data_IF_936534260727
#
_entry.id   IF_936534260727
#
_cell.length_a   1.000
_cell.length_b   1.000
_cell.length_c   1.000
_cell.angle_alpha   90.00
_cell.angle_beta   90.00
_cell.angle_gamma   90.00
#
_symmetry.space_group_name_H-M   'P 1'
#
loop_
_entity.id
_entity.type
_entity.pdbx_description
1 polymer ?
#
# COMPACT_ATOMS: atom_id res chain seq x y z
N UNK A 1 8.74 -38.62 2.13
CA UNK A 1 9.18 -37.08 2.72
C UNK A 1 9.48 -36.08 1.72
N UNK A 2 10.50 -35.98 0.58
CA UNK A 2 10.88 -34.92 -0.26
C UNK A 2 9.63 -34.21 -0.70
N UNK A 3 8.57 -34.89 -0.76
CA UNK A 3 7.77 -34.43 -1.85
C UNK A 3 6.77 -33.36 -0.90
N UNK A 4 6.41 -33.22 0.52
CA UNK A 4 5.90 -32.99 0.99
C UNK A 4 6.79 -31.32 1.53
N UNK A 5 8.04 -31.74 1.97
CA UNK A 5 9.28 -30.76 2.02
C UNK A 5 9.14 -29.26 0.95
N UNK A 6 9.51 -30.01 -0.76
CA UNK A 6 9.28 -29.26 -1.90
C UNK A 6 7.68 -28.43 -1.78
N UNK A 7 6.61 -29.12 -0.87
CA UNK A 7 5.33 -28.31 -1.13
C UNK A 7 5.38 -27.23 0.09
N UNK A 8 5.60 -27.67 0.89
CA UNK A 8 5.75 -26.63 1.83
C UNK A 8 6.51 -25.14 1.88
N UNK A 9 7.68 -25.76 0.96
CA UNK A 9 8.47 -24.40 0.40
C UNK A 9 8.32 -23.83 -0.39
N UNK A 10 7.46 -24.06 -1.78
CA UNK A 10 6.95 -23.34 -2.47
C UNK A 10 5.84 -22.56 -1.76
N UNK A 11 5.14 -22.91 -1.01
CA UNK A 11 4.13 -22.61 -0.80
C UNK A 11 4.46 -21.29 0.36
N UNK A 12 5.89 -21.23 1.38
CA UNK A 12 6.22 -20.52 2.20
C UNK A 12 6.78 -19.20 0.69
N UNK A 13 7.48 -20.07 -0.44
CA UNK A 13 7.57 -18.34 -1.34
C UNK A 13 6.61 -17.66 -1.61
N UNK A 14 5.39 -18.63 -1.85
CA UNK A 14 4.02 -18.01 -2.61
C UNK A 14 3.64 -16.80 -1.75
N UNK A 15 3.89 -17.12 -0.44
CA UNK A 15 3.32 -16.52 0.63
C UNK A 15 3.94 -15.10 1.03
N UNK A 16 5.55 -15.57 0.75
CA UNK A 16 6.48 -14.68 0.84
C UNK A 16 6.27 -13.14 -0.04
N UNK A 17 6.17 -13.47 -1.17
CA UNK A 17 6.30 -13.08 -2.66
C UNK A 17 4.90 -12.31 -2.82
N UNK A 18 3.81 -13.32 -2.25
CA UNK A 18 2.47 -11.67 -2.02
C UNK A 18 1.75 -11.03 -0.92
N UNK A 19 3.07 -11.30 0.15
CA UNK A 19 3.80 -10.09 0.81
C UNK A 19 4.60 -8.61 1.07
N UNK A 20 5.22 -9.28 -0.02
CA UNK A 20 6.02 -8.52 -1.00
C UNK A 20 5.44 -7.58 -1.84
N UNK A 21 4.83 -8.21 -2.95
CA UNK A 21 3.59 -7.18 -3.35
C UNK A 21 2.82 -6.23 -2.85
N UNK A 22 1.97 -7.09 -1.77
CA UNK A 22 1.07 -5.92 -0.96
C UNK A 22 1.57 -5.11 -0.12
N UNK A 23 3.13 -5.05 0.07
CA UNK A 23 3.77 -4.13 1.00
C UNK A 23 4.52 -2.78 -0.29
N UNK A 24 4.62 -3.48 -1.80
CA UNK A 24 5.42 -2.49 -2.60
C UNK A 24 3.70 -1.84 -3.15
N UNK A 25 3.12 -2.47 -3.19
CA UNK A 25 1.66 -1.86 -3.53
C UNK A 25 1.33 -0.68 -2.77
N UNK A 26 1.18 -0.94 -1.20
CA UNK A 26 1.18 0.30 -0.20
C UNK A 26 1.80 1.44 -0.48
N UNK A 27 3.27 1.12 -0.12
CA UNK A 27 4.04 2.14 -0.59
C UNK A 27 3.91 2.66 -1.87
N UNK A 28 3.66 1.94 -3.09
CA UNK A 28 3.52 2.97 -4.26
C UNK A 28 2.72 3.82 -3.89
N UNK A 29 1.17 3.01 -3.65
CA UNK A 29 -0.45 4.26 -3.28
C UNK A 29 -0.25 5.31 -2.79
N UNK A 30 0.32 5.22 -1.43
CA UNK A 30 0.74 5.81 -0.55
C UNK A 30 1.64 7.22 -1.24
N UNK A 31 2.63 6.43 -1.42
CA UNK A 31 3.87 7.83 -2.10
C UNK A 31 3.11 8.60 -3.07
N UNK A 32 1.98 8.23 -3.97
CA UNK A 32 1.28 8.46 -5.20
C UNK A 32 0.24 9.49 -4.98
N UNK A 33 -0.58 9.21 -3.89
CA UNK A 33 -1.57 9.88 -3.19
C UNK A 33 -0.98 10.61 -2.13
N UNK A 34 0.15 10.69 -1.59
CA UNK A 34 0.52 11.94 -1.08
C UNK A 34 1.20 12.92 -1.89
N UNK A 35 2.14 12.25 -3.16
CA UNK A 35 2.36 13.29 -4.18
C UNK A 35 1.22 14.09 -4.66
N UNK A 36 0.27 13.62 -4.86
CA UNK A 36 -1.52 14.23 -5.39
C UNK A 36 -1.83 15.57 -4.17
N UNK A 37 -1.32 15.49 -2.86
CA UNK A 37 -1.73 16.05 -1.67
C UNK A 37 -1.31 17.43 -1.91
N UNK A 38 -0.88 18.24 -3.11
CA UNK A 38 -0.38 19.44 -3.45
C UNK A 38 -1.77 20.07 -4.02
N UNK A 39 -3.04 19.01 -5.21
CA UNK A 39 -3.27 19.46 -5.49
C UNK A 39 -5.12 19.17 -4.55
N UNK A 40 -4.94 18.39 -3.13
CA UNK A 40 -6.29 18.50 -2.03
C UNK A 40 -6.68 19.49 -2.52
N UNK A 41 -6.71 20.71 -2.59
CA UNK A 41 -7.62 21.88 -2.26
C UNK A 41 -8.50 21.94 -3.49
N UNK A 42 -8.16 21.48 -4.90
CA UNK A 42 -8.31 21.07 -6.38
C UNK A 42 -9.39 19.90 -7.01
N UNK A 43 -9.56 18.72 -6.24
CA UNK A 43 -9.71 17.96 -6.66
C UNK A 43 -10.41 17.24 -5.20
N UNK A 44 -11.22 16.22 -5.69
CA UNK A 44 -12.30 15.45 -5.01
C UNK A 44 -11.39 14.22 -4.44
N UNK A 45 -11.90 13.50 -3.36
CA UNK A 45 -11.38 12.49 -2.70
C UNK A 45 -11.43 11.65 -3.74
N UNK A 46 -12.53 11.43 -4.66
CA UNK A 46 -12.63 10.24 -5.29
C UNK A 46 -11.86 10.33 -6.57
N UNK A 47 -11.39 11.08 -7.02
CA UNK A 47 -10.44 11.48 -7.88
C UNK A 47 -8.71 11.38 -8.16
N UNK A 48 -8.63 11.52 -6.89
CA UNK A 48 -7.40 11.40 -6.01
C UNK A 48 -7.16 9.80 -5.91
N UNK A 49 -8.02 8.79 -5.46
CA UNK A 49 -8.25 7.50 -5.15
C UNK A 49 -7.89 6.89 -6.57
N UNK A 50 -8.70 7.20 -7.41
CA UNK A 50 -8.66 6.71 -9.08
C UNK A 50 -7.17 7.20 -9.78
N UNK A 51 -7.06 8.03 -9.61
CA UNK A 51 -5.71 8.82 -9.91
C UNK A 51 -4.55 7.67 -9.65
N UNK A 52 -4.23 7.39 -8.51
CA UNK A 52 -3.46 6.67 -7.37
C UNK A 52 -3.56 5.46 -7.82
N UNK A 53 -4.70 4.61 -8.48
CA UNK A 53 -4.77 3.03 -8.34
C UNK A 53 -4.68 3.21 -9.81
N UNK A 54 -5.41 3.75 -10.45
CA UNK A 54 -4.63 3.91 -12.14
C UNK A 54 -3.25 3.77 -12.21
N UNK A 55 -2.69 4.30 -11.62
CA UNK A 55 -1.11 4.37 -11.31
C UNK A 55 -0.62 2.97 -11.43
N UNK A 56 -1.07 2.69 -9.71
CA UNK A 56 -0.86 0.76 -9.79
C UNK A 56 -0.90 0.33 -10.94
N UNK A 57 -1.99 0.14 -11.15
CA UNK A 57 -2.54 -0.30 -12.40
C UNK A 57 -1.84 -0.61 -13.45
N UNK A 58 -1.41 0.75 -14.33
CA UNK A 58 -0.63 0.58 -15.00
C UNK A 58 1.02 -0.07 -14.59
N UNK A 59 1.42 0.62 -13.70
CA UNK A 59 2.71 -0.05 -13.13
C UNK A 59 2.99 -1.47 -13.01
N UNK A 60 2.10 -1.87 -12.35
CA UNK A 60 1.25 -3.84 -11.86
C UNK A 60 1.12 -4.48 -13.36
N UNK A 61 0.18 -3.98 -14.16
CA UNK A 61 -0.41 -4.93 -15.05
C UNK A 61 -0.74 -5.71 -14.22
N UNK A 62 -1.33 -5.55 -12.91
CA UNK A 62 -2.40 -6.89 -12.17
C UNK A 62 -3.79 -6.09 -11.36
N UNK A 63 -4.55 -6.43 -11.59
CA UNK A 63 -5.75 -6.43 -10.69
C UNK A 63 -6.14 -6.58 -9.46
N UNK A 64 -5.42 -7.24 -8.96
CA UNK A 64 -5.11 -7.64 -7.15
C UNK A 64 -4.46 -6.65 -6.86
N UNK A 65 -3.10 -6.24 -7.17
CA UNK A 65 -2.57 -4.62 -6.96
C UNK A 65 -3.88 -3.75 -6.87
N UNK A 66 -4.51 -3.75 -8.31
CA UNK A 66 -5.57 -2.52 -7.81
C UNK A 66 -6.35 -2.44 -6.91
N UNK A 67 -7.32 -3.93 -6.79
CA UNK A 67 -7.68 -3.62 -5.85
C UNK A 67 -7.01 -3.43 -4.51
N UNK A 68 -6.26 -4.30 -4.05
CA UNK A 68 -5.35 -3.54 -3.00
C UNK A 68 -4.93 -2.37 -2.56
N UNK A 69 -4.73 -1.45 -3.81
CA UNK A 69 -4.58 0.12 -3.86
C UNK A 69 -6.11 0.76 -3.28
N UNK A 70 -7.24 0.34 -3.79
CA UNK A 70 -8.19 0.37 -3.28
C UNK A 70 -8.88 0.20 -1.63
N UNK A 71 -8.38 -0.61 -1.44
CA UNK A 71 -8.75 -1.22 0.00
C UNK A 71 -7.60 -0.19 0.97
N UNK A 72 -6.46 0.07 0.42
CA UNK A 72 -5.19 1.47 1.19
C UNK A 72 -5.88 2.38 1.43
N UNK A 73 -6.28 3.07 0.24
CA UNK A 73 -6.68 4.17 -0.49
C UNK A 73 -7.99 4.87 0.29
N UNK A 74 -9.04 3.39 0.65
CA UNK A 74 -10.47 3.88 1.48
C UNK A 74 -10.42 4.05 2.31
N UNK A 75 -9.36 2.97 3.56
CA UNK A 75 -9.09 3.27 4.65
C UNK A 75 -8.41 4.49 5.01
N UNK A 76 -7.51 4.79 4.27
CA UNK A 76 -6.52 6.35 4.70
C UNK A 76 -7.98 7.29 4.12
N UNK A 77 -8.73 7.27 3.28
CA UNK A 77 -9.48 8.63 3.47
C UNK A 77 -11.31 8.49 4.44
N UNK A 78 -11.27 7.37 4.59
CA UNK A 78 -12.78 6.94 5.26
C UNK A 78 -11.85 7.53 6.93
N UNK A 79 -10.32 7.41 7.64
CA UNK A 79 -9.85 8.11 8.83
C UNK A 79 -9.21 9.44 8.91
N UNK A 80 -9.96 10.38 9.00
CA UNK A 80 -9.55 11.85 9.05
C UNK A 80 -7.93 11.42 9.77
N UNK A 81 -7.46 10.78 11.04
CA UNK A 81 -6.65 10.40 11.79
C UNK A 81 -5.34 10.19 11.16
N UNK A 82 -5.81 9.31 10.27
CA UNK A 82 -4.88 8.02 9.08
C UNK A 82 -4.38 9.28 8.36
N UNK A 83 -5.18 9.89 7.75
CA UNK A 83 -4.58 10.97 6.73
C UNK A 83 -4.26 11.85 7.50
N UNK A 84 -4.06 12.30 8.28
CA UNK A 84 -3.16 13.65 8.92
C UNK A 84 -1.64 12.75 9.43
N UNK A 85 -2.10 11.43 9.87
CA UNK A 85 -0.45 11.29 10.36
C UNK A 85 -0.12 11.02 9.01
N UNK A 86 -0.43 10.25 7.53
CA UNK A 86 0.24 9.99 6.27
C UNK A 86 1.03 11.45 6.07
N UNK A 87 0.27 12.60 6.27
CA UNK A 87 1.28 13.87 6.00
C UNK A 87 1.91 14.20 7.13
N UNK A 88 2.19 14.04 8.24
CA UNK A 88 3.04 14.47 9.59
C UNK A 88 4.24 13.05 8.52
N UNK A 89 3.69 12.06 8.61
CA UNK A 89 4.98 11.52 8.39
C UNK A 89 6.02 11.33 7.17
N UNK A 90 5.46 11.91 5.80
CA UNK A 90 5.78 12.60 5.02
C UNK A 90 6.92 14.04 5.19
N UNK A 91 6.17 15.09 6.01
CA UNK A 91 6.68 16.17 6.36
C UNK A 91 7.62 16.07 7.10
N UNK A 92 7.96 14.57 8.24
CA UNK A 92 9.17 14.56 8.70
C UNK A 92 10.21 13.56 8.14
N UNK A 93 10.27 13.19 6.83
CA UNK A 93 11.15 12.17 5.75
C UNK A 93 10.99 10.57 6.46
N UNK A 94 9.79 10.63 6.94
CA UNK A 94 9.96 9.13 7.79
C UNK A 94 9.47 8.15 6.50
N UNK A 95 10.11 7.28 6.46
CA UNK A 95 9.90 6.17 5.78
C UNK A 95 7.91 5.44 5.28
N UNK A 96 7.92 5.72 4.17
CA UNK A 96 6.61 4.72 3.84
C UNK A 96 6.13 3.81 4.36
N UNK A 97 7.00 2.91 3.98
CA UNK A 97 7.33 1.45 4.70
C UNK A 97 6.80 1.86 5.86
N UNK A 98 7.18 1.81 6.77
CA UNK A 98 6.78 2.07 8.28
C UNK A 98 5.44 2.45 8.94
N UNK A 99 5.05 3.25 7.74
CA UNK A 99 3.58 3.56 7.73
C UNK A 99 2.52 1.94 7.39
N UNK A 100 2.90 1.70 6.82
CA UNK A 100 2.35 0.47 5.95
C UNK A 100 2.41 -0.71 6.96
N UNK A 101 3.34 -1.10 7.50
CA UNK A 101 3.21 -1.82 8.73
C UNK A 101 2.53 -1.29 9.82
N UNK A 102 2.77 -0.40 10.24
CA UNK A 102 1.95 0.45 11.74
C UNK A 102 0.18 0.93 11.69
N UNK A 103 0.47 1.47 10.65
CA UNK A 103 -0.89 2.87 10.83
C UNK A 103 -2.02 2.60 10.01
N UNK A 104 -2.22 1.14 9.07
CA UNK A 104 -2.62 0.53 8.60
C UNK A 104 -3.59 -0.58 9.18
N UNK A 105 -4.93 -0.96 9.18
CA UNK A 105 -5.84 -2.12 9.70
C UNK A 105 -4.91 -3.24 9.73
N UNK A 106 -4.36 -3.26 8.31
CA UNK A 106 -3.32 -4.89 7.73
C UNK A 106 -1.89 -4.42 7.93
N UNK A 107 -1.31 -5.05 8.44
CA UNK A 107 0.38 -4.58 8.43
C UNK A 107 0.65 -5.32 6.92
N UNK A 108 0.06 -4.43 6.24
CA UNK A 108 0.71 -4.59 4.49
C UNK A 108 2.00 -4.95 4.09
N UNK A 109 3.14 -4.17 5.05
CA UNK A 109 4.41 -4.68 5.04
C UNK A 109 5.26 -5.29 6.17
N UNK A 110 6.13 -6.05 6.21
CA UNK A 110 6.94 -7.00 7.72
C UNK A 110 7.45 -5.68 7.99
N UNK A 111 7.62 -4.95 9.73
CA UNK A 111 8.23 -4.98 10.51
C UNK A 111 9.48 -4.99 9.86
N UNK A 112 10.50 -4.20 9.74
CA UNK A 112 11.85 -4.44 9.82
C UNK A 112 12.57 -3.24 10.68
N UNK A 113 12.75 -3.13 11.92
CA UNK A 113 12.94 -1.89 12.79
C UNK A 113 14.14 -1.02 12.56
#
# INVERSE_FOLDING_TARGET
MHKLFFLILILALYVECARWSECHTCMSSLSKFVALSKAWNKMQGKDKLMTSCNFVRERSKDSKQYKVCEQILTEVMAHQVILHKIKVYRAKHKSVRAFCARELSKSYCPYRG
#
